data_IF_411482407581
#
_entry.id   IF_411482407581
#
_cell.length_a   1.000
_cell.length_b   1.000
_cell.length_c   1.000
_cell.angle_alpha   90.00
_cell.angle_beta   90.00
_cell.angle_gamma   90.00
#
_symmetry.space_group_name_H-M   'P 1'
#
loop_
_entity.id
_entity.type
_entity.pdbx_description
1 polymer ?
#
# COMPACT_ATOMS: atom_id res chain seq x y z
N UNK A 1 8.64 -16.31 -36.54
CA UNK A 1 7.26 -16.86 -36.17
C UNK A 1 6.98 -17.00 -38.06
N UNK A 2 6.13 -18.44 -38.43
CA UNK A 2 6.20 -18.52 -40.14
C UNK A 2 4.80 -18.11 -40.28
N UNK A 3 4.88 -17.73 -41.57
CA UNK A 3 3.59 -17.30 -42.17
C UNK A 3 2.70 -17.79 -42.05
N UNK A 4 3.20 -19.36 -42.20
CA UNK A 4 1.89 -20.44 -41.80
C UNK A 4 0.95 -20.09 -40.76
N UNK A 5 1.48 -19.95 -39.98
CA UNK A 5 0.37 -19.89 -38.48
C UNK A 5 -0.55 -18.11 -38.64
N UNK A 6 -0.44 -17.27 -39.57
CA UNK A 6 -1.50 -16.44 -39.67
C UNK A 6 -2.36 -17.03 -40.71
N UNK A 7 -1.96 -17.45 -41.45
CA UNK A 7 -3.44 -18.70 -42.20
C UNK A 7 -4.70 -19.26 -41.52
N UNK A 8 -4.18 -19.46 -40.23
CA UNK A 8 -5.06 -20.20 -39.25
C UNK A 8 -5.96 -19.07 -38.68
N UNK A 9 -5.90 -17.80 -38.58
CA UNK A 9 -6.46 -17.05 -37.72
C UNK A 9 -7.75 -16.29 -38.94
N UNK A 10 -7.34 -16.37 -40.05
CA UNK A 10 -8.37 -15.20 -41.21
C UNK A 10 -9.14 -16.73 -41.73
N UNK A 11 -9.15 -17.60 -41.66
CA UNK A 11 -10.26 -18.47 -41.85
C UNK A 11 -11.57 -18.34 -41.24
N UNK A 12 -12.24 -17.08 -42.11
CA UNK A 12 -13.62 -17.01 -42.64
C UNK A 12 -13.91 -17.94 -43.46
N UNK A 13 -15.21 -18.85 -43.07
CA UNK A 13 -15.60 -19.80 -44.03
C UNK A 13 -15.98 -18.78 -45.61
N UNK A 14 -15.72 -19.41 -46.61
CA UNK A 14 -15.83 -19.16 -48.04
C UNK A 14 -17.42 -18.83 -48.08
N UNK A 15 -18.66 -18.15 -47.86
CA UNK A 15 -20.26 -18.18 -48.10
C UNK A 15 -20.13 -19.20 -50.00
N UNK A 16 -20.70 -20.14 -49.33
CA UNK A 16 -20.68 -21.12 -50.69
C UNK A 16 -21.87 -20.21 -52.16
N UNK A 17 -21.31 -20.10 -53.02
CA UNK A 17 -22.31 -19.16 -54.02
C UNK A 17 -23.51 -20.12 -54.20
N UNK A 18 -24.80 -19.20 -54.56
CA UNK A 18 -26.02 -19.47 -55.10
C UNK A 18 -25.92 -20.03 -56.32
N UNK A 19 -27.39 -20.67 -56.76
CA UNK A 19 -27.10 -21.94 -57.72
C UNK A 19 -26.99 -21.18 -59.41
N UNK A 20 -26.79 -19.24 -58.83
CA UNK A 20 -26.48 -18.35 -60.21
C UNK A 20 -25.05 -18.15 -60.12
N UNK A 21 -23.94 -18.26 -59.08
CA UNK A 21 -22.77 -18.22 -58.99
C UNK A 21 -22.32 -16.97 -58.64
N UNK A 22 -23.23 -15.81 -58.02
CA UNK A 22 -22.93 -14.41 -57.78
C UNK A 22 -23.96 -13.98 -56.79
N UNK A 23 -23.95 -14.13 -55.39
CA UNK A 23 -24.12 -13.52 -54.77
C UNK A 23 -23.56 -12.70 -54.32
N UNK A 24 -24.08 -11.21 -54.55
CA UNK A 24 -23.13 -9.87 -54.39
C UNK A 24 -23.10 -9.79 -53.29
N UNK A 25 -23.48 -9.81 -51.80
CA UNK A 25 -23.08 -10.68 -50.60
C UNK A 25 -22.11 -11.21 -50.78
N UNK A 26 -21.49 -12.24 -51.25
CA UNK A 26 -20.33 -12.91 -50.81
C UNK A 26 -19.08 -12.24 -51.43
N UNK A 27 -19.78 -11.96 -52.72
CA UNK A 27 -18.64 -10.71 -53.43
C UNK A 27 -18.22 -9.96 -53.05
N UNK A 28 -19.19 -8.71 -52.30
CA UNK A 28 -18.64 -7.42 -51.17
C UNK A 28 -18.16 -8.04 -50.17
N UNK A 29 -18.07 -9.76 -49.53
CA UNK A 29 -17.19 -10.00 -48.35
C UNK A 29 -16.34 -10.43 -48.56
N UNK A 30 -16.12 -11.09 -49.79
CA UNK A 30 -14.67 -11.80 -49.84
C UNK A 30 -13.32 -10.48 -50.37
N UNK A 31 -14.43 -9.43 -51.18
CA UNK A 31 -13.26 -8.40 -51.27
C UNK A 31 -13.00 -7.83 -50.08
N UNK A 32 -13.86 -7.48 -49.20
CA UNK A 32 -13.80 -7.08 -47.36
C UNK A 32 -12.38 -7.80 -47.31
N UNK A 33 -12.67 -9.26 -47.06
CA UNK A 33 -11.48 -10.31 -46.47
C UNK A 33 -10.10 -10.24 -47.40
N UNK A 34 -10.41 -9.64 -49.01
CA UNK A 34 -9.11 -9.50 -49.43
C UNK A 34 -8.29 -8.54 -49.33
N UNK A 35 -9.33 -7.42 -48.98
CA UNK A 35 -8.57 -5.95 -48.68
C UNK A 35 -8.37 -5.75 -47.20
N UNK A 36 -8.93 -6.75 -46.14
CA UNK A 36 -8.29 -7.07 -45.35
C UNK A 36 -6.61 -7.94 -45.07
N UNK A 37 -6.69 -8.58 -45.42
CA UNK A 37 -5.74 -9.44 -45.61
C UNK A 37 -4.16 -8.76 -46.46
N UNK A 38 -4.46 -8.09 -47.79
CA UNK A 38 -3.12 -7.10 -48.40
C UNK A 38 -3.15 -5.76 -47.20
N UNK A 39 -3.78 -5.61 -46.72
CA UNK A 39 -3.33 -4.46 -45.26
C UNK A 39 -2.43 -5.23 -44.04
N UNK A 40 -3.16 -6.34 -43.92
CA UNK A 40 -2.29 -7.11 -42.88
C UNK A 40 -0.55 -7.38 -43.92
N UNK A 41 -0.87 -7.82 -44.69
CA UNK A 41 0.56 -8.41 -45.67
C UNK A 41 1.37 -6.82 -45.29
N UNK A 42 0.60 -5.84 -45.35
CA UNK A 42 1.29 -4.62 -45.93
C UNK A 42 1.79 -4.18 -44.84
N UNK A 43 1.33 -4.33 -43.65
CA UNK A 43 1.99 -4.21 -42.54
C UNK A 43 3.22 -5.07 -42.23
N UNK A 44 2.96 -6.44 -42.25
CA UNK A 44 3.86 -6.94 -41.76
C UNK A 44 5.42 -7.35 -42.66
N UNK A 45 4.92 -6.50 -44.06
CA UNK A 45 6.68 -6.28 -44.89
C UNK A 45 6.86 -5.11 -44.12
N UNK A 46 6.10 -3.84 -44.14
CA UNK A 46 6.63 -2.80 -43.49
C UNK A 46 7.46 -3.12 -42.41
N UNK A 47 7.08 -4.07 -41.50
CA UNK A 47 8.07 -4.06 -40.30
C UNK A 47 8.83 -5.07 -40.51
N UNK A 48 9.10 -5.77 -41.57
CA UNK A 48 10.31 -6.59 -41.91
C UNK A 48 11.26 -5.82 -42.75
N UNK A 49 10.80 -4.47 -43.15
CA UNK A 49 11.82 -3.79 -44.21
C UNK A 49 12.63 -2.76 -42.76
N UNK A 50 11.77 -2.63 -41.99
CA UNK A 50 12.61 -1.87 -40.08
C UNK A 50 13.73 -2.66 -39.81
N UNK A 51 14.07 -3.66 -40.17
CA UNK A 51 15.41 -4.71 -39.74
C UNK A 51 14.53 -4.99 -38.03
N UNK A 52 13.72 -4.97 -37.17
CA UNK A 52 13.75 -5.41 -35.95
C UNK A 52 12.87 -6.66 -35.65
N UNK A 53 13.47 -7.34 -34.40
CA UNK A 53 12.41 -8.29 -34.57
C UNK A 53 10.86 -8.13 -33.98
N UNK A 54 10.15 -8.23 -34.20
CA UNK A 54 8.61 -7.76 -34.07
C UNK A 54 7.77 -9.19 -33.74
N UNK A 55 6.66 -8.81 -32.95
CA UNK A 55 5.87 -10.00 -32.59
C UNK A 55 4.22 -9.85 -33.66
N UNK A 56 3.59 -10.46 -33.06
CA UNK A 56 1.90 -10.51 -34.01
C UNK A 56 1.14 -9.29 -33.26
N UNK A 57 1.79 -9.07 -31.74
CA UNK A 57 1.09 -7.47 -31.47
C UNK A 57 1.03 -6.31 -32.52
N UNK A 58 2.72 -6.37 -32.62
CA UNK A 58 3.27 -5.24 -33.24
C UNK A 58 2.50 -5.08 -34.97
N UNK A 59 2.27 -6.03 -35.67
CA UNK A 59 1.50 -6.61 -36.34
C UNK A 59 0.31 -5.73 -36.28
N UNK A 60 -0.58 -6.33 -35.49
CA UNK A 60 -1.83 -5.87 -35.22
C UNK A 60 -1.86 -4.45 -35.12
N UNK A 61 -0.92 -3.70 -34.45
CA UNK A 61 -1.09 -2.28 -33.86
C UNK A 61 -0.71 -1.11 -35.47
N UNK A 62 0.55 -2.20 -36.14
CA UNK A 62 0.59 -1.45 -37.76
C UNK A 62 -0.93 -1.25 -38.37
N UNK A 63 -1.38 -2.86 -38.74
CA UNK A 63 -2.33 -3.07 -39.49
C UNK A 63 -3.70 -2.07 -38.69
N UNK A 64 -3.80 -2.07 -37.69
CA UNK A 64 -5.03 -0.68 -36.75
C UNK A 64 -4.07 0.70 -37.13
N UNK A 65 -3.29 1.39 -37.57
CA UNK A 65 -2.17 2.69 -37.49
C UNK A 65 -1.99 3.24 -36.47
N UNK A 66 -2.16 1.68 -35.93
CA UNK A 66 -1.32 1.95 -34.29
C UNK A 66 0.18 2.14 -33.98
N UNK A 67 0.87 2.12 -35.35
CA UNK A 67 2.37 1.74 -35.12
C UNK A 67 2.93 3.06 -34.56
N UNK A 68 2.43 4.00 -34.61
CA UNK A 68 3.64 5.17 -33.73
C UNK A 68 3.13 4.82 -32.49
N UNK A 69 2.23 4.03 -31.77
CA UNK A 69 1.65 3.84 -30.64
C UNK A 69 2.04 2.83 -29.78
N UNK A 70 3.52 1.63 -30.33
CA UNK A 70 4.00 0.83 -29.14
C UNK A 70 3.62 1.36 -27.58
N UNK A 71 2.92 0.41 -26.93
CA UNK A 71 3.29 0.66 -25.83
C UNK A 71 4.27 0.98 -24.97
N UNK A 72 4.72 2.03 -24.14
CA UNK A 72 5.83 1.83 -23.50
C UNK A 72 5.95 2.13 -21.68
N UNK A 73 6.43 1.96 -21.33
CA UNK A 73 6.93 1.92 -19.88
C UNK A 73 6.11 2.80 -19.37
N UNK A 74 6.21 3.90 -19.30
CA UNK A 74 5.57 5.40 -19.12
C UNK A 74 4.20 5.40 -19.15
N UNK A 75 3.40 5.47 -20.64
CA UNK A 75 2.70 5.13 -20.75
C UNK A 75 1.68 3.85 -20.18
N UNK A 76 2.14 3.10 -20.10
CA UNK A 76 1.49 2.00 -19.30
C UNK A 76 1.09 2.53 -18.00
N UNK A 77 2.37 2.83 -16.99
CA UNK A 77 2.03 3.35 -15.88
C UNK A 77 1.31 4.57 -15.61
N UNK A 78 1.23 5.51 -16.99
CA UNK A 78 0.10 6.64 -16.56
C UNK A 78 -1.15 6.37 -16.37
N UNK A 79 -1.39 5.01 -17.45
CA UNK A 79 -3.09 4.58 -18.01
C UNK A 79 -3.42 4.08 -16.68
N UNK A 80 -2.22 3.68 -15.97
CA UNK A 80 -2.77 2.34 -14.55
C UNK A 80 -2.94 3.49 -13.65
N UNK A 81 -2.31 4.50 -13.53
CA UNK A 81 -2.70 5.52 -12.55
C UNK A 81 -3.56 6.76 -12.97
N UNK A 82 -4.31 6.70 -14.37
CA UNK A 82 -5.75 6.84 -14.64
C UNK A 82 -6.92 6.14 -14.04
N UNK A 83 -6.61 4.88 -14.19
CA UNK A 83 -7.58 4.31 -13.70
C UNK A 83 -7.59 3.99 -12.01
N UNK A 84 -6.64 4.08 -11.69
CA UNK A 84 -6.29 4.48 -10.20
C UNK A 84 -6.93 5.07 -9.65
N UNK A 85 -6.60 6.43 -10.20
CA UNK A 85 -7.20 8.29 -9.79
C UNK A 85 -8.69 7.57 -9.77
N UNK A 86 -9.38 6.96 -10.69
CA UNK A 86 -11.08 6.95 -11.08
C UNK A 86 -11.77 6.43 -9.48
N UNK A 87 -10.63 5.46 -9.25
CA UNK A 87 -11.06 4.79 -8.00
C UNK A 87 -10.83 4.74 -6.50
N UNK A 88 -10.09 6.21 -6.56
CA UNK A 88 -9.76 6.93 -4.98
C UNK A 88 -10.82 7.35 -4.17
N UNK A 89 -11.34 7.02 -3.12
CA UNK A 89 -12.36 7.05 -2.05
C UNK A 89 -13.38 6.00 -2.39
N UNK A 90 -13.32 5.09 -3.59
CA UNK A 90 -14.32 3.85 -3.82
C UNK A 90 -13.67 2.66 -3.06
N UNK A 91 -12.05 2.02 -3.50
CA UNK A 91 -11.71 1.22 -3.21
C UNK A 91 -9.94 1.50 -3.23
N UNK A 92 -10.27 2.44 -3.48
CA UNK A 92 -8.42 2.84 -3.25
C UNK A 92 -7.90 4.32 -2.63
N UNK A 93 -7.50 4.20 -1.36
CA UNK A 93 -6.84 5.24 -1.08
C UNK A 93 -5.69 6.01 -1.63
N UNK A 94 -6.16 7.56 -1.36
CA UNK A 94 -4.93 8.69 -1.98
C UNK A 94 -4.22 8.71 -1.73
N UNK A 95 -2.98 8.19 -0.63
CA UNK A 95 -1.63 7.85 -0.25
C UNK A 95 -1.22 6.81 -1.26
N UNK A 96 -2.01 5.47 -1.34
CA UNK A 96 -2.00 4.37 -2.73
C UNK A 96 -1.23 5.43 -3.95
N UNK A 97 -2.31 5.96 -4.59
CA UNK A 97 -1.83 6.69 -5.54
C UNK A 97 -1.06 7.47 -5.87
N UNK A 98 -0.40 8.59 -4.58
CA UNK A 98 0.69 9.38 -4.69
C UNK A 98 2.10 8.30 -4.88
N UNK A 99 1.53 7.12 -4.36
CA UNK A 99 2.97 5.89 -4.23
C UNK A 99 3.33 6.09 -5.71
N UNK A 100 2.15 5.63 -6.63
CA UNK A 100 2.16 5.82 -8.09
C UNK A 100 2.70 6.42 -8.83
N UNK A 101 2.13 7.56 -8.38
CA UNK A 101 2.96 9.10 -8.96
C UNK A 101 4.07 9.14 -8.55
N UNK A 102 4.69 9.03 -7.35
CA UNK A 102 6.07 9.37 -7.50
C UNK A 102 6.84 8.36 -8.05
N UNK A 103 6.40 6.83 -8.34
CA UNK A 103 6.97 6.09 -9.24
C UNK A 103 7.13 6.49 -10.82
N UNK A 104 5.92 6.96 -11.13
CA UNK A 104 6.04 7.38 -12.51
C UNK A 104 7.28 8.69 -12.43
N UNK A 105 7.49 9.34 -11.55
CA UNK A 105 7.85 10.75 -11.69
C UNK A 105 9.25 10.29 -11.46
N UNK A 106 9.66 9.55 -10.40
CA UNK A 106 11.03 9.08 -10.43
C UNK A 106 11.86 8.38 -11.94
N UNK A 107 11.01 6.94 -12.35
CA UNK A 107 11.18 6.70 -13.23
C UNK A 107 11.67 7.22 -14.71
N UNK A 108 10.57 8.85 -14.64
CA UNK A 108 10.71 9.29 -16.03
C UNK A 108 12.12 10.57 -15.65
N UNK A 109 12.47 10.48 -14.52
CA UNK A 109 13.76 11.19 -14.18
C UNK A 109 14.64 10.39 -14.28
N UNK A 110 15.28 8.97 -14.02
CA UNK A 110 15.79 8.03 -14.42
C UNK A 110 16.12 7.98 -15.75
N UNK A 111 14.92 7.84 -16.38
CA UNK A 111 15.08 7.61 -18.25
C UNK A 111 15.61 8.27 -18.33
N UNK A 112 14.92 9.61 -18.51
CA UNK A 112 16.07 11.05 -18.79
C UNK A 112 17.11 11.08 -18.54
N UNK A 113 17.57 10.84 -17.49
CA UNK A 113 19.03 10.93 -17.48
C UNK A 113 19.74 10.32 -17.78
N UNK A 114 19.47 9.08 -17.71
CA UNK A 114 20.17 7.70 -17.96
C UNK A 114 20.34 7.51 -19.74
N UNK A 115 19.34 7.52 -20.29
CA UNK A 115 18.85 6.98 -21.62
C UNK A 115 18.81 8.07 -22.56
N UNK A 116 18.65 9.12 -21.62
CA UNK A 116 18.56 10.23 -22.63
C UNK A 116 16.77 10.73 -23.90
N UNK A 117 16.24 9.66 -22.96
CA UNK A 117 14.99 9.30 -23.80
C UNK A 117 13.49 9.54 -23.20
N UNK A 118 12.22 10.24 -23.66
CA UNK A 118 11.37 10.38 -22.92
C UNK A 118 10.89 9.12 -22.00
N UNK A 119 10.67 7.85 -23.04
CA UNK A 119 10.22 7.06 -22.48
C UNK A 119 10.87 5.74 -23.36
N UNK A 120 10.49 4.24 -22.41
CA UNK A 120 11.12 3.26 -22.94
C UNK A 120 9.87 2.08 -23.59
N UNK A 121 10.23 1.71 -24.58
CA UNK A 121 9.75 -0.37 -25.06
C UNK A 121 10.54 -1.14 -23.67
N UNK A 122 9.23 -1.75 -23.63
CA UNK A 122 9.70 -3.25 -22.47
C UNK A 122 10.63 -4.12 -22.91
N UNK A 123 10.73 -4.17 -24.46
CA UNK A 123 12.17 -4.97 -25.09
C UNK A 123 13.07 -4.77 -24.81
N UNK A 124 13.19 -3.32 -23.99
CA UNK A 124 14.69 -2.24 -23.80
C UNK A 124 14.83 -2.52 -21.99
N UNK A 125 13.73 -3.39 -21.27
CA UNK A 125 14.07 -3.53 -20.08
C UNK A 125 14.83 -4.99 -19.73
N UNK A 126 15.90 -4.80 -18.68
CA UNK A 126 16.13 -5.64 -18.67
C UNK A 126 17.26 -6.30 -16.70
N UNK A 127 17.58 -6.85 -16.03
CA UNK A 127 18.10 -6.70 -15.06
C UNK A 127 18.84 -5.69 -14.83
N UNK A 128 19.96 -5.09 -15.83
CA UNK A 128 20.78 -3.90 -16.00
C UNK A 128 20.37 -2.73 -15.88
N UNK A 129 18.95 -2.78 -15.93
CA UNK A 129 17.76 -1.38 -15.87
C UNK A 129 17.22 -1.25 -14.93
N UNK A 130 17.33 -2.46 -13.72
CA UNK A 130 16.22 -2.45 -12.26
C UNK A 130 17.65 -2.05 -11.60
N UNK A 131 18.86 -2.49 -11.79
CA UNK A 131 19.93 -2.15 -10.76
C UNK A 131 20.10 -0.93 -10.96
N UNK A 132 20.56 -0.45 -12.13
CA UNK A 132 20.79 0.98 -12.79
C UNK A 132 19.88 1.74 -12.06
N UNK A 133 18.00 1.68 -11.78
CA UNK A 133 17.08 2.03 -11.18
C UNK A 133 16.62 2.74 -9.91
N UNK A 134 17.38 1.03 -9.28
CA UNK A 134 17.85 0.87 -7.63
C UNK A 134 19.28 1.94 -7.05
N UNK A 135 20.25 1.74 -8.15
CA UNK A 135 21.60 2.83 -7.94
C UNK A 135 21.01 4.55 -8.21
N UNK A 136 20.40 4.42 -8.81
CA UNK A 136 19.45 5.80 -9.04
C UNK A 136 18.69 6.47 -7.77
N UNK A 137 17.66 5.49 -7.07
CA UNK A 137 17.01 5.88 -6.06
C UNK A 137 18.03 5.87 -4.72
N UNK A 138 18.50 5.16 -4.57
CA UNK A 138 19.69 5.14 -3.45
C UNK A 138 20.47 6.30 -3.37
N UNK A 139 21.81 5.98 -4.54
CA UNK A 139 22.68 6.86 -4.31
C UNK A 139 22.47 8.15 -5.04
N UNK A 140 21.74 8.53 -5.90
CA UNK A 140 21.65 9.66 -6.45
C UNK A 140 20.37 10.75 -5.63
N UNK A 141 19.32 9.75 -5.57
CA UNK A 141 18.43 10.68 -4.56
C UNK A 141 18.52 10.63 -3.18
N UNK A 142 18.98 9.68 -2.32
CA UNK A 142 19.67 8.97 -0.96
C UNK A 142 17.92 8.66 -0.66
N UNK A 143 17.11 7.53 -1.24
CA UNK A 143 16.39 7.32 -0.52
C UNK A 143 16.36 6.44 0.05
N UNK A 144 15.20 5.88 1.26
CA UNK A 144 15.78 4.46 1.69
C UNK A 144 15.69 3.65 0.97
N UNK A 145 15.82 2.30 1.33
CA UNK A 145 15.54 0.98 1.34
C UNK A 145 14.14 0.35 0.92
N UNK A 146 13.29 0.86 2.13
CA UNK A 146 11.86 1.03 1.99
C UNK A 146 11.30 1.47 0.88
N UNK A 147 11.29 2.70 0.56
CA UNK A 147 10.75 3.52 -0.61
C UNK A 147 11.63 3.27 -1.44
N UNK A 148 12.41 2.68 -2.17
CA UNK A 148 12.84 1.95 -3.42
C UNK A 148 12.49 0.73 -3.33
N UNK A 149 11.92 -0.50 -2.64
CA UNK A 149 10.95 -1.45 -2.44
C UNK A 149 9.29 -1.79 -2.66
N UNK A 150 9.04 0.07 -2.44
CA UNK A 150 7.74 -0.35 -2.70
C UNK A 150 7.58 0.43 -4.53
N UNK A 151 8.88 1.38 -5.05
CA UNK A 151 8.78 1.44 -6.61
C UNK A 151 9.35 0.67 -7.20
N UNK A 152 9.72 -0.57 -6.62
CA UNK A 152 10.64 -1.85 -7.32
C UNK A 152 8.96 -2.47 -7.78
N UNK A 153 7.99 -2.73 -6.29
CA UNK A 153 6.97 -3.51 -6.03
C UNK A 153 5.94 -2.91 -7.44
N UNK A 154 5.90 -1.75 -7.65
CA UNK A 154 5.48 -0.75 -8.34
C UNK A 154 5.67 -1.60 -10.05
N UNK A 155 6.92 -0.94 -10.25
CA UNK A 155 7.36 -1.32 -11.20
C UNK A 155 7.19 -3.04 -11.76
N UNK A 156 7.57 -3.60 -10.79
CA UNK A 156 7.40 -5.55 -11.14
C UNK A 156 6.08 -5.80 -11.63
N UNK A 157 4.71 -4.56 -10.83
CA UNK A 157 3.46 -5.03 -10.90
C UNK A 157 3.45 -4.54 -12.67
N UNK A 158 3.87 -3.30 -12.88
CA UNK A 158 3.55 -3.30 -14.38
C UNK A 158 4.06 -3.78 -15.49
N UNK A 159 5.42 -4.04 -15.29
CA UNK A 159 5.61 -5.21 -16.10
C UNK A 159 5.03 -6.58 -16.48
N UNK A 160 4.59 -7.06 -14.71
CA UNK A 160 3.46 -8.04 -15.28
C UNK A 160 2.13 -7.71 -15.91
N UNK A 161 1.51 -6.86 -15.96
CA UNK A 161 0.38 -6.15 -16.68
C UNK A 161 0.75 -6.31 -18.17
N UNK A 162 2.30 -5.72 -18.24
CA UNK A 162 2.61 -5.34 -19.83
C UNK A 162 2.75 -7.01 -20.29
N UNK A 163 3.50 -7.66 -19.68
CA UNK A 163 3.48 -9.00 -20.10
C UNK A 163 2.37 -9.89 -20.57
N UNK A 164 1.19 -9.91 -19.32
CA UNK A 164 -0.17 -10.02 -19.73
C UNK A 164 -1.07 -9.99 -20.93
N UNK A 165 -0.84 -8.64 -20.85
CA UNK A 165 -1.20 -7.65 -22.35
C UNK A 165 -0.50 -7.90 -23.80
N UNK A 166 0.88 -8.59 -23.69
CA UNK A 166 1.42 -8.74 -25.06
C UNK A 166 2.00 -7.52 -25.18
N UNK A 167 2.51 -6.88 -24.87
CA UNK A 167 3.03 -5.56 -24.86
C UNK A 167 4.62 -5.74 -24.50
N UNK A 168 4.82 -7.23 -23.81
CA UNK A 168 6.57 -7.47 -23.50
C UNK A 168 5.81 -8.90 -23.80
N UNK A 169 7.17 -9.53 -24.24
CA UNK A 169 7.43 -11.15 -25.16
C UNK A 169 7.70 -11.94 -23.51
N UNK A 170 8.60 -11.03 -22.77
CA UNK A 170 9.37 -11.56 -21.37
C UNK A 170 8.76 -11.10 -20.14
N UNK A 171 9.01 -11.59 -19.11
CA UNK A 171 8.53 -10.75 -17.74
C UNK A 171 9.55 -10.73 -16.94
N UNK A 172 10.49 -9.46 -17.22
CA UNK A 172 11.89 -8.77 -16.44
C UNK A 172 11.84 -9.35 -15.32
N UNK A 173 10.72 -9.51 -14.52
CA UNK A 173 10.93 -9.85 -12.92
C UNK A 173 10.96 -11.23 -12.81
N UNK A 174 11.10 -12.10 -13.86
CA UNK A 174 10.49 -13.39 -13.04
C UNK A 174 11.45 -13.84 -12.16
N UNK A 175 13.15 -13.63 -12.06
CA UNK A 175 13.37 -13.93 -11.11
C UNK A 175 14.16 -12.71 -9.97
N UNK A 176 13.80 -11.32 -9.95
CA UNK A 176 14.07 -10.40 -9.47
C UNK A 176 13.58 -10.61 -8.46
N UNK A 177 14.47 -10.52 -6.86
CA UNK A 177 14.01 -10.52 -5.44
C UNK A 177 14.00 -8.86 -5.46
N UNK A 178 12.73 -8.73 -4.64
CA UNK A 178 12.89 -7.11 -3.74
C UNK A 178 13.98 -6.94 -2.94
N UNK A 179 14.73 -5.91 -2.53
CA UNK A 179 15.41 -5.71 -1.17
C UNK A 179 14.98 -6.17 0.01
N UNK A 180 15.46 -7.18 0.82
CA UNK A 180 14.55 -7.53 1.88
C UNK A 180 14.37 -6.34 3.45
N UNK A 181 13.39 -6.01 3.44
CA UNK A 181 12.25 -5.16 4.25
C UNK A 181 13.47 -5.23 5.42
N UNK A 182 14.70 -4.30 5.64
CA UNK A 182 14.95 -4.18 7.26
C UNK A 182 13.81 -4.38 8.38
N UNK A 183 14.31 -5.17 9.48
CA UNK A 183 13.52 -5.58 10.08
C UNK A 183 13.66 -4.08 11.16
N UNK A 184 12.33 -3.25 11.02
CA UNK A 184 12.72 -2.03 11.75
C UNK A 184 11.67 -2.31 13.44
N UNK A 185 12.94 -1.99 14.92
CA UNK A 185 11.94 -2.16 16.27
C UNK A 185 10.80 -1.33 16.02
N UNK A 186 9.47 -1.39 16.36
CA UNK A 186 8.46 -0.33 16.79
C UNK A 186 9.38 0.48 17.72
N UNK A 187 8.89 1.75 17.11
CA UNK A 187 9.26 2.46 18.16
C UNK A 187 8.13 3.03 18.73
N UNK A 188 7.85 2.47 20.30
CA UNK A 188 7.62 2.35 21.39
C UNK A 188 7.94 3.78 22.35
N UNK A 189 6.86 4.33 23.17
CA UNK A 189 7.74 4.79 24.23
C UNK A 189 8.37 4.33 25.43
N UNK A 190 9.06 4.54 25.89
CA UNK A 190 9.56 4.05 27.51
C UNK A 190 8.45 4.71 28.60
N UNK A 191 8.24 3.57 29.33
CA UNK A 191 7.39 3.86 30.40
C UNK A 191 7.85 5.85 30.96
N UNK A 192 9.19 5.95 31.48
CA UNK A 192 9.86 7.33 31.67
C UNK A 192 8.70 8.62 30.41
N UNK A 193 9.43 8.23 29.37
CA UNK A 193 9.09 9.15 28.04
C UNK A 193 7.28 9.03 28.40
N UNK A 194 6.52 8.55 28.22
CA UNK A 194 5.19 8.32 28.51
C UNK A 194 4.97 9.27 29.86
N UNK A 195 5.37 9.63 30.94
CA UNK A 195 4.98 10.16 31.80
C UNK A 195 5.40 11.42 31.90
N UNK A 196 6.73 11.95 31.09
CA UNK A 196 6.89 13.01 30.73
C UNK A 196 6.13 13.37 29.79
N UNK A 197 5.37 12.76 28.59
CA UNK A 197 4.14 13.31 28.37
C UNK A 197 3.31 14.04 28.86
N UNK A 198 2.89 12.64 29.55
CA UNK A 198 1.47 13.14 30.30
C UNK A 198 1.29 14.08 31.44
N UNK A 199 2.16 14.26 32.11
CA UNK A 199 2.36 15.17 32.82
C UNK A 199 3.17 16.85 31.93
N UNK A 200 3.13 16.52 31.00
CA UNK A 200 3.85 17.70 30.00
C UNK A 200 2.51 18.91 30.55
N UNK A 201 3.20 19.91 31.13
CA UNK A 201 2.19 20.89 31.26
C UNK A 201 2.43 21.94 29.75
N UNK A 202 1.36 22.40 29.17
CA UNK A 202 0.95 23.08 27.88
C UNK A 202 0.61 24.53 28.69
N UNK A 203 0.79 25.59 28.44
CA UNK A 203 0.34 26.75 28.11
C UNK A 203 -0.89 26.71 27.75
N UNK A 204 -2.34 27.50 28.24
CA UNK A 204 -3.72 27.77 27.58
C UNK A 204 -3.75 27.76 25.84
N UNK A 205 -2.70 28.90 25.52
CA UNK A 205 -3.12 29.75 24.54
C UNK A 205 -2.42 28.72 23.77
N UNK A 206 -1.95 27.10 24.00
CA UNK A 206 -1.28 26.49 23.01
C UNK A 206 -2.49 25.19 22.59
N UNK A 207 -3.60 25.68 22.94
CA UNK A 207 -4.67 24.75 22.67
C UNK A 207 -4.64 23.28 21.73
N UNK A 208 -3.89 23.79 20.53
CA UNK A 208 -3.89 23.02 19.65
C UNK A 208 -2.28 22.12 19.92
N UNK A 209 -1.76 22.34 20.71
CA UNK A 209 -0.64 21.22 21.43
C UNK A 209 -1.32 20.29 22.45
N UNK A 210 -2.52 20.91 23.21
CA UNK A 210 -3.13 19.97 24.21
C UNK A 210 -4.28 19.13 23.73
N UNK A 211 -4.62 19.42 22.66
CA UNK A 211 -5.70 18.69 21.65
C UNK A 211 -4.85 17.49 21.34
N UNK A 212 -3.47 17.97 20.67
CA UNK A 212 -2.38 17.07 19.90
C UNK A 212 -1.89 16.01 21.02
N UNK A 213 -1.52 15.75 22.41
CA UNK A 213 -1.40 15.43 22.96
C UNK A 213 -2.17 14.51 23.19
N UNK A 214 -3.36 15.31 23.84
CA UNK A 214 -4.63 14.09 24.35
C UNK A 214 -4.78 13.41 23.22
N UNK A 215 -5.00 13.67 22.19
CA UNK A 215 -5.00 12.34 20.62
C UNK A 215 -3.79 11.87 21.45
N UNK A 216 -2.74 12.01 21.15
CA UNK A 216 -1.94 10.47 21.15
C UNK A 216 -2.07 10.28 22.50
N UNK A 217 -2.23 10.64 23.78
CA UNK A 217 -2.58 9.87 25.13
C UNK A 217 -3.45 8.46 25.00
N UNK A 218 -4.50 9.11 23.81
CA UNK A 218 -5.90 8.25 23.61
C UNK A 218 -5.64 7.59 22.68
N UNK A 219 -4.18 7.64 21.93
CA UNK A 219 -3.98 6.20 21.07
C UNK A 219 -2.57 5.15 22.04
N UNK A 220 -2.31 5.85 22.96
CA UNK A 220 -1.66 4.89 24.19
C UNK A 220 -2.32 4.20 24.70
N UNK A 221 -3.57 4.73 25.20
CA UNK A 221 -4.94 3.85 25.85
C UNK A 221 -5.78 2.64 25.00
N UNK A 222 -6.06 3.58 23.57
CA UNK A 222 -6.92 2.67 23.12
C UNK A 222 -6.13 1.83 22.25
N UNK A 223 -4.95 2.33 21.82
CA UNK A 223 -4.27 1.54 20.28
C UNK A 223 -4.68 1.58 18.60
N UNK A 224 -5.55 3.31 18.97
CA UNK A 224 -5.95 4.02 17.84
C UNK A 224 -5.03 4.42 16.78
N UNK A 225 -5.30 4.49 15.46
CA UNK A 225 -5.08 5.14 14.46
C UNK A 225 -5.23 6.57 14.53
N UNK A 226 -4.06 7.17 13.98
CA UNK A 226 -5.12 8.75 13.59
C UNK A 226 -5.84 8.75 13.17
N UNK A 227 -6.18 8.42 11.37
CA UNK A 227 -7.42 8.33 10.72
C UNK A 227 -8.40 7.94 11.30
N UNK A 228 -8.25 6.67 12.53
CA UNK A 228 -9.34 5.94 13.19
C UNK A 228 -9.98 7.47 14.41
N UNK A 229 -9.00 7.27 15.03
CA UNK A 229 -9.20 8.29 16.46
C UNK A 229 -10.12 9.85 16.07
N UNK A 230 -9.67 11.03 15.14
CA UNK A 230 -10.11 11.61 14.36
C UNK A 230 -11.41 11.08 14.23
N UNK A 231 -12.04 10.21 13.78
CA UNK A 231 -13.32 9.83 13.06
C UNK A 231 -14.36 9.17 14.40
N UNK A 232 -13.94 8.89 15.20
CA UNK A 232 -14.61 8.22 16.44
C UNK A 232 -15.40 9.55 16.53
N UNK A 233 -16.93 8.73 16.84
CA UNK A 233 -17.74 9.67 17.66
C UNK A 233 -18.56 8.41 19.00
N UNK A 234 -19.26 9.08 19.29
CA UNK A 234 -20.00 8.42 20.13
C UNK A 234 -20.78 7.09 20.19
N UNK A 235 -21.24 7.16 18.94
CA UNK A 235 -21.76 5.68 18.41
C UNK A 235 -20.74 4.54 18.22
N UNK A 236 -19.65 4.94 18.66
CA UNK A 236 -18.57 4.30 18.74
C UNK A 236 -18.44 3.61 20.19
N UNK A 237 -19.36 4.22 21.17
CA UNK A 237 -18.71 3.89 22.61
C UNK A 237 -20.38 2.65 22.86
N UNK A 238 -19.96 2.07 23.54
CA UNK A 238 -21.13 0.97 23.83
C UNK A 238 -20.66 0.84 25.29
N UNK A 239 -21.28 0.36 26.29
CA UNK A 239 -21.56 -0.36 27.60
C UNK A 239 -21.88 -1.72 27.78
N UNK A 240 -21.19 -2.80 28.53
CA UNK A 240 -20.70 -3.66 28.60
C UNK A 240 -22.51 -4.24 29.63
N UNK A 241 -22.34 -5.56 30.21
CA UNK A 241 -23.66 -5.68 31.30
C UNK A 241 -22.97 -5.88 32.35
N UNK A 242 -21.97 -5.41 32.67
CA UNK A 242 -21.36 -4.79 33.87
C UNK A 242 -20.87 -3.34 34.03
N UNK A 243 -21.56 -3.03 32.80
CA UNK A 243 -21.44 -1.23 33.37
C UNK A 243 -19.75 -0.55 32.82
N UNK A 244 -19.41 -1.38 31.97
CA UNK A 244 -17.52 -1.27 31.70
C UNK A 244 -18.05 -0.16 30.44
N UNK A 245 -16.87 0.65 30.07
CA UNK A 245 -17.43 1.38 28.52
C UNK A 245 -16.47 1.11 27.88
N UNK A 246 -16.72 0.81 26.84
CA UNK A 246 -16.17 -0.01 25.53
C UNK A 246 -15.86 0.70 24.19
N UNK A 247 -14.92 0.83 23.35
CA UNK A 247 -15.03 1.44 22.06
C UNK A 247 -14.93 0.36 20.77
N UNK A 248 -15.77 0.78 20.16
CA UNK A 248 -15.80 -0.29 19.03
C UNK A 248 -15.73 0.35 17.68
N UNK A 249 -14.65 0.41 17.11
CA UNK A 249 -14.80 1.24 15.38
C UNK A 249 -14.10 0.23 14.57
N UNK A 250 -14.65 0.73 13.11
CA UNK A 250 -14.09 -0.40 11.57
C UNK A 250 -12.80 1.04 11.37
N UNK A 251 -11.85 -0.06 11.56
CA UNK A 251 -10.55 0.72 10.52
C UNK A 251 -10.55 1.23 9.28
N UNK A 252 -10.05 2.67 9.47
CA UNK A 252 -10.62 2.97 7.90
C UNK A 252 -9.72 2.33 7.04
N UNK A 253 -8.17 1.98 7.13
CA UNK A 253 -7.57 1.27 6.46
C UNK A 253 -7.27 -0.25 6.08
N UNK A 254 -7.82 -1.11 6.73
CA UNK A 254 -8.13 -2.48 6.68
C UNK A 254 -9.79 -3.01 6.73
N UNK A 255 -10.42 -2.41 6.96
CA UNK A 255 -12.13 -2.78 7.62
C UNK A 255 -12.04 -3.64 8.85
N UNK A 256 -11.17 -3.68 9.29
CA UNK A 256 -11.38 -4.57 10.61
C UNK A 256 -11.69 -4.08 11.69
N UNK A 257 -12.55 -4.81 12.63
CA UNK A 257 -12.87 -4.36 13.58
C UNK A 257 -12.09 -4.24 14.46
N UNK A 258 -11.57 -3.28 15.48
CA UNK A 258 -10.88 -2.67 16.87
C UNK A 258 -12.34 -3.13 17.97
N UNK A 259 -11.93 -3.52 19.02
CA UNK A 259 -12.47 -3.52 20.36
C UNK A 259 -11.55 -3.25 21.64
N UNK A 260 -12.26 -2.26 22.25
CA UNK A 260 -10.92 -1.73 23.75
C UNK A 260 -11.79 -1.60 25.17
N UNK A 261 -12.08 -2.12 26.01
CA UNK A 261 -12.07 -1.54 27.05
C UNK A 261 -11.25 -0.34 27.16
N UNK A 262 -12.24 0.93 27.76
CA UNK A 262 -11.69 2.15 28.02
C UNK A 262 -11.08 2.03 29.43
N UNK A 263 -10.09 2.57 29.17
CA UNK A 263 -9.29 2.89 30.70
C UNK A 263 -9.92 4.09 31.11
N UNK A 264 -9.76 4.29 33.04
CA UNK A 264 -10.90 5.51 32.95
C UNK A 264 -9.87 6.40 32.74
N UNK A 265 -8.39 6.70 32.12
CA UNK A 265 -7.58 7.73 31.56
C UNK A 265 -8.29 8.31 30.17
N UNK A 266 -8.03 7.08 29.42
CA UNK A 266 -9.24 7.31 28.18
C UNK A 266 -10.76 8.06 28.41
N UNK A 267 -11.42 7.72 29.25
CA UNK A 267 -12.71 8.11 29.98
C UNK A 267 -12.78 9.77 29.43
N UNK A 268 -11.58 10.15 30.65
CA UNK A 268 -11.40 11.20 31.03
C UNK A 268 -11.14 12.25 30.28
N UNK A 269 -10.06 11.80 29.27
CA UNK A 269 -9.64 12.49 28.02
C UNK A 269 -11.47 12.60 26.74
N UNK A 270 -12.31 11.82 26.98
CA UNK A 270 -13.38 11.92 26.53
C UNK A 270 -14.19 12.59 26.53
N UNK A 271 -14.35 12.86 28.18
CA UNK A 271 -15.15 13.60 28.97
C UNK A 271 -14.70 15.14 28.76
N UNK A 272 -12.93 15.22 28.88
CA UNK A 272 -12.99 16.97 28.53
C UNK A 272 -12.90 17.18 27.42
N UNK A 273 -13.20 16.66 26.56
CA UNK A 273 -13.79 17.38 25.13
C UNK A 273 -15.11 17.41 24.63
N UNK A 274 -16.31 16.58 26.09
CA UNK A 274 -17.23 16.24 25.43
C UNK A 274 -17.87 17.85 24.96
N UNK A 275 -18.39 17.63 23.98
CA UNK A 275 -19.24 18.65 23.24
C UNK A 275 -20.47 17.84 22.06
N UNK A 276 -21.86 18.30 22.97
CA UNK A 276 -22.95 17.57 22.57
C UNK A 276 -23.50 18.29 20.66
N UNK A 277 -22.79 19.60 20.37
CA UNK A 277 -23.14 20.22 19.24
C UNK A 277 -21.83 19.48 18.08
N UNK A 278 -20.48 18.74 18.99
CA UNK A 278 -20.15 17.99 17.79
C UNK A 278 -20.47 16.54 17.60
N UNK A 279 -20.17 15.69 16.77
CA UNK A 279 -20.45 14.70 15.65
C UNK A 279 -19.22 13.55 16.71
N UNK A 280 -17.98 14.18 16.48
CA UNK A 280 -16.50 13.26 16.85
C UNK A 280 -16.04 13.78 18.20
N UNK A 281 -15.86 12.44 19.14
CA UNK A 281 -15.35 12.85 20.47
C UNK A 281 -14.17 13.71 20.74
N UNK A 282 -13.17 14.07 19.46
CA UNK A 282 -12.34 14.67 19.69
C UNK A 282 -12.16 16.69 18.76
N UNK A 283 -12.23 17.62 19.02
CA UNK A 283 -11.96 18.40 18.56
C UNK A 283 -11.07 18.43 16.85
N UNK A 284 -12.00 18.68 15.42
CA UNK A 284 -11.00 18.48 14.41
C UNK A 284 -9.46 18.64 14.40
N UNK A 285 -8.55 17.64 14.24
CA UNK A 285 -7.13 18.26 14.02
C UNK A 285 -7.07 17.67 12.36
N UNK A 286 -5.99 18.28 11.57
CA UNK A 286 -5.34 18.12 10.71
C UNK A 286 -3.99 17.38 10.96
N UNK A 287 -3.86 16.47 10.12
CA UNK A 287 -2.62 15.85 10.08
C UNK A 287 -1.16 16.32 10.09
N UNK A 288 -1.10 17.62 9.65
CA UNK A 288 -0.30 18.33 9.24
C UNK A 288 -0.15 19.36 10.57
N UNK A 289 -1.00 19.86 10.85
CA UNK A 289 -1.16 20.60 12.53
C UNK A 289 -0.48 19.82 13.44
N UNK A 290 -1.08 18.39 13.69
CA UNK A 290 -0.55 17.22 14.54
C UNK A 290 0.65 16.78 14.61
N UNK A 291 1.23 16.62 12.97
CA UNK A 291 2.88 16.47 12.87
C UNK A 291 3.56 17.96 13.28
N UNK A 292 3.08 18.77 12.94
CA UNK A 292 4.39 19.68 13.40
C UNK A 292 3.97 19.99 15.06
N UNK A 293 2.79 20.22 15.72
CA UNK A 293 2.87 20.02 17.31
C UNK A 293 3.37 18.86 17.84
N UNK A 294 3.11 17.35 17.30
CA UNK A 294 3.98 16.90 17.98
C UNK A 294 5.91 16.36 18.12
N UNK A 295 6.33 17.15 16.85
CA UNK A 295 7.75 17.66 17.10
C UNK A 295 7.95 18.85 18.27
N UNK A 296 7.13 19.80 17.62
CA UNK A 296 6.71 21.03 19.47
C UNK A 296 7.17 19.96 21.13
N UNK A 297 5.88 18.93 20.39
CA UNK A 297 5.65 18.50 22.16
C UNK A 297 6.89 17.78 22.67
N UNK A 298 7.91 16.86 21.89
CA UNK A 298 8.59 16.08 21.99
C UNK A 298 9.81 16.97 22.37
N UNK A 299 10.36 18.65 22.30
CA UNK A 299 11.20 19.52 22.60
C UNK A 299 10.78 19.86 23.68
N UNK A 300 9.24 20.42 23.99
CA UNK A 300 8.78 20.80 25.52
C UNK A 300 8.72 19.46 26.69
N UNK A 301 8.83 18.31 26.45
CA UNK A 301 8.91 17.17 27.00
C UNK A 301 10.37 16.52 27.44
N UNK A 302 11.22 17.30 26.54
CA UNK A 302 12.35 16.73 26.43
C UNK A 302 13.06 15.31 26.34
N UNK A 303 12.23 15.02 25.45
CA UNK A 303 12.57 13.75 24.59
C UNK A 303 13.69 13.50 23.72
N UNK A 304 14.40 13.00 23.55
CA UNK A 304 15.02 12.22 22.55
C UNK A 304 14.92 11.54 21.10
N UNK A 305 14.18 10.79 21.55
CA UNK A 305 13.67 10.14 20.39
C UNK A 305 12.59 11.03 19.65
N UNK A 306 12.30 10.80 17.98
CA UNK A 306 11.41 11.56 17.42
C UNK A 306 9.83 11.25 17.64
N UNK A 307 8.60 12.19 17.86
CA UNK A 307 7.74 11.59 18.53
C UNK A 307 6.50 11.42 17.01
N UNK A 308 6.25 10.46 16.74
CA UNK A 308 5.50 10.29 16.23
C UNK A 308 3.73 9.56 16.53
N UNK A 309 2.45 9.80 15.77
CA UNK A 309 1.60 9.75 16.20
C UNK A 309 1.42 7.95 16.43
N UNK A 310 1.76 7.51 15.39
CA UNK A 310 2.06 6.23 15.33
C UNK A 310 2.72 5.70 16.52
N UNK A 311 3.58 5.82 17.44
CA UNK A 311 4.09 5.48 18.31
C UNK A 311 3.01 5.59 19.69
N UNK A 312 2.18 6.17 19.63
CA UNK A 312 0.72 5.71 20.92
C UNK A 312 0.44 4.20 20.47
N UNK A 313 -0.37 3.89 19.07
CA UNK A 313 -0.38 2.38 18.94
C UNK A 313 0.79 1.55 19.74
N UNK A 314 1.78 1.72 19.03
CA UNK A 314 2.68 1.08 19.45
C UNK A 314 3.21 0.98 21.14
N UNK A 315 3.15 2.11 21.48
CA UNK A 315 3.05 1.61 22.93
C UNK A 315 2.21 1.47 23.98
N UNK A 316 0.62 1.40 23.27
CA UNK A 316 -0.95 0.79 23.58
C UNK A 316 -0.57 -1.18 23.73
N UNK A 317 0.13 -1.29 22.36
CA UNK A 317 0.51 -2.80 22.16
C UNK A 317 1.49 -3.44 23.05
N UNK A 318 2.64 -2.70 23.32
CA UNK A 318 3.59 -2.85 24.20
C UNK A 318 3.34 -2.53 25.67
N UNK A 319 3.68 -1.35 25.88
CA UNK A 319 3.62 -0.68 27.66
C UNK A 319 2.08 -1.28 28.25
N UNK A 320 1.44 -1.13 27.44
CA UNK A 320 -0.39 -1.07 28.17
C UNK A 320 -0.94 -2.44 27.96
N UNK A 321 -0.57 -3.24 27.02
CA UNK A 321 -0.99 -4.17 27.16
C UNK A 321 -0.22 -5.59 27.53
N UNK A 322 1.04 -6.08 26.17
CA UNK A 322 1.41 -6.85 26.40
C UNK A 322 2.46 -7.42 27.48
N UNK A 323 3.06 -5.94 28.42
CA UNK A 323 3.88 -5.89 29.66
C UNK A 323 3.01 -6.01 30.76
N UNK A 324 1.75 -6.18 30.33
CA UNK A 324 0.64 -6.37 31.24
C UNK A 324 0.38 -7.62 31.34
N UNK A 325 0.75 -8.39 30.64
CA UNK A 325 0.46 -9.93 30.29
C UNK A 325 -0.81 -10.15 29.40
N UNK A 326 -1.61 -9.17 28.68
CA UNK A 326 -2.60 -9.87 27.61
C UNK A 326 -1.63 -10.01 26.54
N UNK A 327 -2.58 -11.24 26.37
CA UNK A 327 -2.27 -12.33 25.14
C UNK A 327 -1.91 -11.29 23.45
N UNK A 328 -1.10 -12.06 22.98
CA UNK A 328 -1.01 -10.97 21.42
C UNK A 328 -2.11 -11.59 20.38
N UNK A 329 -2.89 -12.29 20.69
CA UNK A 329 -4.34 -12.52 20.07
C UNK A 329 -5.17 -11.62 20.34
N UNK A 330 -5.20 -11.18 21.30
CA UNK A 330 -5.91 -10.45 21.75
C UNK A 330 -6.14 -8.92 21.85
N UNK A 331 -4.25 -8.71 21.76
CA UNK A 331 -4.06 -7.14 21.03
C UNK A 331 -4.70 -7.08 19.40
N UNK A 332 -4.19 -8.76 18.86
CA UNK A 332 -4.62 -8.63 17.38
C UNK A 332 -5.66 -8.03 17.33
N UNK A 333 -6.60 -8.60 18.10
CA UNK A 333 -8.15 -8.57 17.86
C UNK A 333 -8.46 -6.76 18.19
N UNK A 334 -7.83 -6.21 19.37
CA UNK A 334 -7.84 -5.22 20.13
C UNK A 334 -7.66 -4.09 19.17
N UNK A 335 -6.52 -4.24 18.42
CA UNK A 335 -5.77 -3.45 17.60
C UNK A 335 -6.42 -3.63 16.06
N UNK A 336 -7.91 -4.55 15.77
CA UNK A 336 -8.36 -4.68 14.32
C UNK A 336 -7.06 -5.07 13.49
N UNK A 337 -6.09 -5.75 13.55
CA UNK A 337 -5.47 -6.75 12.71
C UNK A 337 -5.88 -7.53 11.84
N UNK A 338 -5.67 -7.84 10.93
CA UNK A 338 -6.12 -9.21 9.72
C UNK A 338 -5.14 -10.05 10.27
N UNK A 339 -4.05 -9.70 10.49
CA UNK A 339 -2.25 -10.97 10.66
C UNK A 339 -2.07 -10.48 11.62
N UNK A 340 -1.98 -11.78 12.47
CA UNK A 340 -1.13 -11.67 13.81
C UNK A 340 -0.04 -11.24 13.62
N UNK A 341 1.13 -11.51 12.56
CA UNK A 341 1.82 -11.25 11.99
C UNK A 341 2.31 -9.76 12.16
N UNK A 342 1.27 -8.93 12.41
CA UNK A 342 1.37 -7.41 12.19
C UNK A 342 1.78 -6.77 13.73
N UNK A 343 0.78 -8.02 14.88
CA UNK A 343 1.51 -7.81 15.68
C UNK A 343 2.52 -8.20 16.54
N UNK A 344 2.99 -9.28 16.14
CA UNK A 344 4.15 -9.99 16.62
C UNK A 344 5.67 -8.84 16.45
N UNK A 345 5.75 -8.16 16.17
CA UNK A 345 6.21 -7.20 15.75
C UNK A 345 6.56 -6.41 17.23
N UNK A 346 5.16 -6.34 17.63
CA UNK A 346 5.75 -5.72 19.04
C UNK A 346 6.07 -6.99 20.38
N UNK A 347 5.87 -8.18 19.78
CA UNK A 347 6.22 -9.34 20.83
C UNK A 347 8.27 -9.72 21.30
N UNK A 348 8.57 -8.76 21.78
CA UNK A 348 10.00 -8.94 22.17
C UNK A 348 9.48 -8.91 23.38
N UNK A 349 9.73 -10.53 24.01
CA UNK A 349 9.70 -10.88 25.29
C UNK A 349 11.13 -10.47 25.89
N UNK A 350 11.16 -9.68 26.76
CA UNK A 350 12.42 -8.81 27.67
C UNK A 350 12.45 -9.77 28.44
N UNK A 351 13.80 -9.90 29.11
CA UNK A 351 14.16 -10.94 30.11
C UNK A 351 13.64 -10.91 31.21
N UNK A 352 13.17 -9.66 31.81
CA UNK A 352 12.26 -9.75 32.43
C UNK A 352 10.67 -10.25 32.50
N UNK A 353 10.34 -10.14 31.64
CA UNK A 353 8.96 -10.48 31.02
C UNK A 353 8.92 -12.32 31.40
N UNK A 354 10.09 -12.84 30.54
CA UNK A 354 10.30 -14.17 30.75
C UNK A 354 9.98 -14.75 32.21
N UNK A 355 11.18 -13.93 33.04
CA UNK A 355 11.38 -14.47 34.09
C UNK A 355 10.03 -14.46 34.89
N UNK A 356 9.72 -13.63 34.98
CA UNK A 356 7.79 -13.23 35.62
C UNK A 356 7.20 -14.14 35.29
N UNK A 357 7.11 -14.79 33.75
CA UNK A 357 6.13 -15.66 32.79
C UNK A 357 6.51 -17.30 33.83
N UNK A 358 7.79 -17.23 33.72
CA UNK A 358 8.27 -18.87 34.59
C UNK A 358 7.91 -18.93 35.71
N UNK A 359 8.11 -17.80 36.56
CA UNK A 359 7.84 -17.89 38.23
C UNK A 359 6.49 -18.06 37.95
N UNK A 360 5.55 -17.06 37.01
CA UNK A 360 3.92 -17.35 37.39
C UNK A 360 3.58 -18.68 36.95
N UNK A 361 4.26 -19.44 36.12
CA UNK A 361 4.32 -21.19 35.48
C UNK A 361 4.71 -21.53 36.43
N UNK A 362 5.87 -21.48 36.97
CA UNK A 362 6.09 -22.85 38.04
C UNK A 362 5.08 -22.65 39.31
N UNK A 363 5.03 -21.60 39.79
CA UNK A 363 3.20 -21.71 40.86
C UNK A 363 2.40 -22.02 40.38
N UNK A 364 2.02 -21.77 39.31
CA UNK A 364 0.67 -22.18 38.61
C UNK A 364 0.46 -24.07 38.51
N UNK A 365 1.74 -24.70 38.44
CA UNK A 365 1.97 -25.78 38.29
C UNK A 365 2.86 -26.77 39.15
N UNK A 366 2.80 -25.76 40.21
CA UNK A 366 3.15 -26.32 41.72
C UNK A 366 2.44 -28.06 42.37
N UNK A 367 1.38 -27.47 42.17
CA UNK A 367 0.43 -28.91 42.21
C UNK A 367 0.14 -29.64 41.40
N UNK A 368 0.57 -29.39 40.26
CA UNK A 368 -0.03 -30.98 39.09
C UNK A 368 1.00 -31.72 38.87
N UNK A 369 0.79 -32.86 39.51
CA UNK A 369 1.64 -34.33 39.28
C UNK A 369 1.94 -34.26 37.94
N UNK A 370 2.82 -33.54 37.12
CA UNK A 370 3.35 -34.19 35.67
C UNK A 370 3.59 -35.81 35.78
N UNK A 371 2.92 -36.11 35.32
CA UNK A 371 2.94 -37.83 35.49
C UNK A 371 3.67 -38.03 34.08
N UNK A 372 5.54 -38.19 34.33
CA UNK A 372 6.35 -38.39 33.67
C UNK A 372 6.31 -39.93 32.76
#
# INVERSE_FOLDING_TARGET
MKVEKFKVLLYLKKSEPDKNGKSRKAVETNEKIERLLLAVHSAFNSLMERKKDFDAAAVRDMFQGNAGMQMTLLKLLDRHNGEMKARVGVDRAPTTLSTYLFTYRTLSEFIKAKFKVPDLVFGQLNEQFIRDYQDFILLEKGYAVDTLRGYLAILKKICRIAYKEGHSEKYHFCHFKLPKQKETTPKALSRENFEKLHDLEIPEKRRSHVITRDLFLFACYTGTAYADAVSITRKNLFRDDEGSLWLKYQRKKTDYLGRVKLLPEAVALIEKYRDDTRETLFPPQDYHTLRANMKSLRLMAGLSQDLVYHMGRHSFASLVTLEEGVPIETICKMLGHSNIKTTQIYARVTPKKLFEDMDRFVEATRDLKLIL
#
